data_IF_456734539310
#
_entry.id   IF_456734539310
#
_cell.length_a   1.000
_cell.length_b   1.000
_cell.length_c   1.000
_cell.angle_alpha   90.00
_cell.angle_beta   90.00
_cell.angle_gamma   90.00
#
_symmetry.space_group_name_H-M   'P 1'
#
loop_
_entity.id
_entity.type
_entity.pdbx_description
1 polymer ?
#
# COMPACT_ATOMS: atom_id res chain seq x y z
N UNK A 1 15.57 -26.33 -5.67
CA UNK A 1 15.42 -25.13 -5.90
C UNK A 1 14.80 -24.50 -4.70
N UNK A 2 15.43 -23.48 -4.29
CA UNK A 2 14.52 -23.27 -2.90
C UNK A 2 13.44 -21.90 -3.50
N UNK A 3 12.46 -22.21 -3.18
CA UNK A 3 11.30 -21.58 -3.52
C UNK A 3 11.54 -20.04 -2.99
N UNK A 4 11.53 -19.23 -3.97
CA UNK A 4 11.41 -17.69 -4.14
C UNK A 4 9.83 -17.06 -3.80
N UNK A 5 10.26 -16.53 -2.47
CA UNK A 5 8.86 -15.37 -2.31
C UNK A 5 8.90 -14.70 -3.02
N UNK A 6 7.64 -14.41 -3.27
CA UNK A 6 6.96 -13.01 -4.37
C UNK A 6 5.92 -12.43 -3.07
N UNK A 7 6.64 -11.03 -3.41
CA UNK A 7 5.61 -10.11 -2.68
C UNK A 7 5.02 -9.15 -3.91
N UNK A 8 3.87 -9.27 -3.72
CA UNK A 8 2.75 -8.08 -4.29
C UNK A 8 2.73 -6.94 -3.53
N UNK A 9 2.57 -5.65 -4.48
CA UNK A 9 2.52 -4.64 -3.09
C UNK A 9 1.30 -3.73 -4.28
N UNK A 10 0.64 -3.02 -3.57
CA UNK A 10 -0.72 -2.64 -4.09
C UNK A 10 -1.17 -1.23 -3.42
N UNK A 11 -0.67 -0.34 -4.55
CA UNK A 11 -0.71 0.77 -4.24
C UNK A 11 -2.86 1.55 -5.35
N UNK A 12 -3.21 2.44 -4.87
CA UNK A 12 -4.89 2.38 -5.51
C UNK A 12 -5.19 3.39 -4.88
N UNK A 13 -6.09 4.21 -6.28
CA UNK A 13 -6.88 5.54 -5.85
C UNK A 13 -8.34 4.53 -5.65
N UNK A 14 -8.95 5.50 -4.69
CA UNK A 14 -10.49 4.97 -3.63
C UNK A 14 -11.47 4.90 -5.48
N UNK A 15 -11.99 3.60 -5.06
CA UNK A 15 -12.95 3.09 -5.60
C UNK A 15 -12.35 2.69 -7.34
N UNK A 16 -11.46 2.53 -7.28
CA UNK A 16 -10.77 2.20 -8.68
C UNK A 16 -10.34 0.35 -8.06
N UNK A 17 -11.45 -0.39 -7.55
CA UNK A 17 -10.98 -1.97 -7.24
C UNK A 17 -9.89 -2.31 -6.27
N UNK A 18 -8.34 -1.42 -6.38
CA UNK A 18 -7.38 -2.04 -5.85
C UNK A 18 -7.49 -2.97 -4.51
N UNK A 19 -8.11 -2.64 -3.68
CA UNK A 19 -8.38 -3.56 -2.77
C UNK A 19 -9.23 -5.26 -3.03
N UNK A 20 -10.23 -4.87 -3.74
CA UNK A 20 -10.68 -6.35 -4.59
C UNK A 20 -9.71 -7.35 -5.69
N UNK A 21 -9.11 -6.62 -6.30
CA UNK A 21 -8.01 -7.06 -6.82
C UNK A 21 -7.02 -7.75 -5.96
N UNK A 22 -6.69 -7.00 -5.24
CA UNK A 22 -6.01 -7.72 -4.17
C UNK A 22 -5.98 -9.02 -3.25
N UNK A 23 -7.29 -8.86 -3.03
CA UNK A 23 -8.25 -10.02 -2.04
C UNK A 23 -8.41 -11.20 -3.19
N UNK A 24 -8.81 -10.75 -4.69
CA UNK A 24 -9.41 -11.67 -5.76
C UNK A 24 -7.58 -12.45 -5.88
N UNK A 25 -6.31 -12.02 -6.40
CA UNK A 25 -5.12 -12.17 -6.28
C UNK A 25 -4.35 -13.03 -5.41
N UNK A 26 -4.76 -12.78 -4.05
CA UNK A 26 -4.57 -13.13 -2.84
C UNK A 26 -5.02 -15.18 -2.69
N UNK A 27 -6.42 -14.68 -2.89
CA UNK A 27 -7.35 -16.07 -3.08
C UNK A 27 -6.83 -16.87 -4.29
N UNK A 28 -6.60 -16.33 -5.34
CA UNK A 28 -6.10 -17.11 -6.60
C UNK A 28 -4.72 -18.10 -6.33
N UNK A 29 -3.79 -16.87 -6.07
CA UNK A 29 -2.01 -17.23 -5.78
C UNK A 29 -2.52 -18.94 -4.55
N UNK A 30 -3.28 -18.31 -3.73
CA UNK A 30 -3.18 -19.04 -2.03
C UNK A 30 -2.46 -18.46 -1.45
N UNK A 31 -1.92 -17.15 -1.46
CA UNK A 31 -0.65 -16.62 -0.50
C UNK A 31 -1.58 -15.12 0.62
N UNK A 32 -1.48 -15.38 1.69
CA UNK A 32 -1.68 -14.28 2.34
C UNK A 32 -1.95 -12.73 1.91
N UNK A 33 -2.80 -11.94 2.63
CA UNK A 33 -3.22 -10.77 1.95
C UNK A 33 -3.40 -9.72 3.36
N UNK A 34 -2.48 -8.62 3.00
CA UNK A 34 -2.24 -7.87 4.24
C UNK A 34 -2.35 -5.86 3.85
N UNK A 35 -3.63 -5.47 4.55
CA UNK A 35 -4.04 -4.36 4.37
C UNK A 35 -3.91 -3.45 5.67
N UNK A 36 -4.93 -4.00 6.89
CA UNK A 36 -5.03 -2.79 7.86
C UNK A 36 -4.31 -3.58 8.99
N UNK A 37 -4.47 -5.25 8.99
CA UNK A 37 -4.10 -6.48 9.80
C UNK A 37 -1.96 -6.03 10.07
N UNK A 38 -1.18 -5.13 9.41
CA UNK A 38 -0.49 -4.20 9.49
C UNK A 38 0.02 -3.43 10.70
N UNK A 39 -1.11 -2.72 10.60
CA UNK A 39 -0.96 -1.54 11.55
C UNK A 39 -1.41 -2.73 13.23
N UNK A 40 -2.06 -3.53 13.23
CA UNK A 40 -1.74 -4.78 14.67
C UNK A 40 -0.37 -5.01 14.83
N UNK A 41 0.02 -5.81 13.70
CA UNK A 41 1.33 -6.36 14.28
C UNK A 41 2.24 -5.48 14.55
N UNK A 42 2.43 -3.99 14.03
CA UNK A 42 3.43 -3.31 14.47
C UNK A 42 3.29 -2.35 15.29
N UNK A 43 1.76 -2.29 16.22
CA UNK A 43 0.91 -2.17 17.40
C UNK A 43 2.11 -3.71 18.94
N UNK A 44 1.68 -4.68 18.44
CA UNK A 44 2.03 -5.78 18.99
C UNK A 44 3.56 -5.95 18.58
N UNK A 45 4.31 -5.47 17.95
CA UNK A 45 5.86 -5.80 18.03
C UNK A 45 6.42 -4.25 18.90
N UNK A 46 5.47 -2.85 19.36
CA UNK A 46 6.30 -1.74 19.42
C UNK A 46 5.72 -1.75 20.89
N UNK A 47 4.67 -2.48 21.18
CA UNK A 47 3.76 -1.99 21.95
C UNK A 47 3.09 -0.69 22.24
N UNK A 48 2.92 0.03 21.20
CA UNK A 48 2.07 1.14 21.07
C UNK A 48 0.52 0.97 20.09
N UNK A 49 -0.11 1.42 21.02
CA UNK A 49 -1.56 0.98 20.86
C UNK A 49 -1.70 1.75 18.95
N UNK A 50 -2.30 0.68 18.56
CA UNK A 50 -3.06 0.28 17.39
C UNK A 50 -3.53 1.92 17.24
N UNK A 51 -4.49 2.31 17.73
CA UNK A 51 -5.28 3.46 17.65
C UNK A 51 -4.57 4.85 17.25
N UNK A 52 -2.98 4.76 17.40
CA UNK A 52 -2.11 5.88 17.29
C UNK A 52 -1.03 5.68 15.68
N UNK A 53 -1.21 4.29 15.07
CA UNK A 53 -0.78 3.71 13.67
C UNK A 53 -2.31 4.28 12.79
N UNK A 54 -3.43 3.99 13.34
CA UNK A 54 -4.27 4.68 12.55
C UNK A 54 -4.54 6.13 12.24
N UNK A 55 -4.65 6.70 13.21
CA UNK A 55 -4.54 8.13 13.71
C UNK A 55 -2.85 9.07 12.40
N UNK A 56 -2.35 8.06 13.03
CA UNK A 56 -0.69 8.72 11.72
C UNK A 56 -1.33 8.61 10.68
N UNK A 57 -1.12 7.30 9.88
CA UNK A 57 -2.14 7.04 8.71
C UNK A 57 -3.41 8.20 7.88
N UNK A 58 -3.61 8.96 8.95
CA UNK A 58 -4.95 9.90 8.77
C UNK A 58 -4.64 11.16 9.43
N UNK A 59 -3.59 11.79 9.48
CA UNK A 59 -2.82 12.91 10.03
C UNK A 59 -1.94 13.80 9.65
N UNK A 60 -1.26 13.41 8.69
CA UNK A 60 -0.31 14.63 7.82
C UNK A 60 -0.59 15.55 7.30
N UNK A 61 -0.52 16.70 7.85
CA UNK A 61 -0.87 17.95 7.54
C UNK A 61 -0.07 18.41 6.62
N UNK A 62 -0.73 19.24 5.80
CA UNK A 62 -0.11 20.04 4.71
C UNK A 62 1.39 20.87 5.24
N UNK A 63 1.39 21.25 6.58
CA UNK A 63 2.88 22.08 7.20
C UNK A 63 3.34 21.43 7.11
N UNK A 64 3.74 20.06 7.28
CA UNK A 64 4.48 19.12 7.07
C UNK A 64 5.59 19.11 6.03
N UNK A 65 4.44 19.44 5.10
CA UNK A 65 5.64 18.98 3.55
C UNK A 65 6.90 20.07 3.43
N UNK A 66 6.94 20.79 3.96
CA UNK A 66 7.88 21.92 4.33
C UNK A 66 9.29 20.61 5.06
N UNK A 67 8.90 19.83 5.39
CA UNK A 67 9.96 18.82 6.37
C UNK A 67 10.48 17.79 5.43
N UNK A 68 9.80 17.64 4.19
CA UNK A 68 9.88 16.23 3.25
C UNK A 68 11.42 16.23 3.40
N UNK A 69 12.52 16.85 3.00
CA UNK A 69 13.97 16.93 3.17
C UNK A 69 14.47 16.56 4.19
N UNK A 70 14.12 16.00 5.25
CA UNK A 70 14.27 15.36 6.24
C UNK A 70 14.03 14.17 6.93
N UNK A 71 12.87 14.28 6.54
CA UNK A 71 12.45 12.58 7.73
C UNK A 71 11.65 11.87 6.24
N UNK A 72 12.41 11.58 5.18
CA UNK A 72 12.51 10.17 4.19
C UNK A 72 12.88 9.02 4.89
N UNK A 73 12.19 8.14 5.03
CA UNK A 73 12.46 6.96 5.68
C UNK A 73 13.66 6.18 5.44
N UNK A 74 14.25 6.27 6.73
CA UNK A 74 15.77 5.63 7.00
C UNK A 74 16.27 4.40 7.50
N UNK A 75 14.76 4.14 8.28
CA UNK A 75 14.86 2.34 8.70
C UNK A 75 15.48 2.02 10.18
N UNK A 76 15.67 3.34 10.82
CA UNK A 76 16.25 3.74 12.37
C UNK A 76 14.93 3.73 13.01
N UNK A 77 14.58 2.47 14.37
CA UNK A 77 13.69 2.55 15.07
C UNK A 77 14.10 3.68 16.36
N UNK A 78 12.82 4.31 16.88
CA UNK A 78 13.30 5.21 18.12
C UNK A 78 12.86 4.27 19.08
N UNK A 79 13.85 4.05 20.22
CA UNK A 79 13.65 3.38 21.15
C UNK A 79 12.48 4.13 22.29
N UNK A 80 11.96 3.40 23.16
CA UNK A 80 10.82 3.67 23.51
C UNK A 80 11.16 4.70 24.89
N UNK A 81 12.36 5.57 25.49
CA UNK A 81 12.91 6.14 26.10
C UNK A 81 12.71 7.37 25.55
N UNK A 82 12.57 7.41 24.36
CA UNK A 82 12.86 8.77 23.67
C UNK A 82 10.89 9.53 23.69
N UNK A 83 11.15 10.74 23.72
CA UNK A 83 10.02 11.64 23.92
C UNK A 83 9.37 11.58 22.41
N UNK A 84 10.33 10.91 21.33
CA UNK A 84 9.55 11.38 19.83
C UNK A 84 8.98 9.37 19.27
N UNK A 85 8.75 8.75 20.43
CA UNK A 85 9.01 6.92 20.58
C UNK A 85 7.28 6.74 19.57
N UNK A 86 6.25 7.82 19.97
CA UNK A 86 4.62 7.24 19.36
C UNK A 86 5.12 8.41 18.27
N UNK A 87 6.02 9.35 17.46
CA UNK A 87 5.95 10.60 16.71
C UNK A 87 5.42 9.36 15.74
N UNK A 88 4.76 10.12 14.29
CA UNK A 88 4.34 9.77 12.96
C UNK A 88 5.89 8.80 12.30
N UNK A 89 6.94 9.25 12.22
CA UNK A 89 8.09 8.64 11.67
C UNK A 89 8.16 7.35 12.03
N UNK A 90 8.38 7.06 13.68
CA UNK A 90 8.54 5.84 13.94
C UNK A 90 7.53 4.93 14.49
N UNK A 91 5.99 5.73 14.49
CA UNK A 91 4.98 4.68 13.61
C UNK A 91 5.35 4.01 12.59
N UNK A 92 5.80 4.67 11.46
CA UNK A 92 5.51 4.84 9.74
C UNK A 92 6.99 3.58 10.14
N UNK A 93 8.34 3.42 10.80
CA UNK A 93 9.90 2.75 10.92
C UNK A 93 8.96 0.84 11.05
N UNK A 94 8.01 1.13 12.28
CA UNK A 94 7.54 0.03 12.91
C UNK A 94 6.90 -0.57 11.80
N UNK A 95 5.89 -0.12 11.39
CA UNK A 95 5.26 -0.45 10.12
C UNK A 95 6.35 -1.33 8.89
N UNK A 96 6.92 -0.36 8.21
CA UNK A 96 8.20 -0.54 7.55
C UNK A 96 8.75 -1.91 7.83
N UNK A 97 9.44 -2.25 9.36
CA UNK A 97 10.15 -3.41 10.05
C UNK A 97 9.10 -4.94 10.05
N UNK A 98 7.73 -4.48 10.35
CA UNK A 98 7.07 -5.81 9.63
C UNK A 98 7.06 -6.04 8.02
N UNK A 99 6.85 -4.98 6.72
CA UNK A 99 6.86 -5.10 6.05
C UNK A 99 7.94 -6.26 5.66
N UNK A 100 9.36 -5.65 5.85
CA UNK A 100 10.66 -6.19 5.49
C UNK A 100 10.84 -7.70 5.69
N UNK A 101 10.23 -8.09 7.32
CA UNK A 101 10.02 -9.21 7.68
C UNK A 101 9.01 -10.39 6.46
N UNK A 102 7.90 -9.71 6.67
CA UNK A 102 6.57 -10.20 5.96
C UNK A 102 7.38 -10.62 4.43
N UNK A 103 8.29 -9.49 3.76
CA UNK A 103 8.64 -9.85 2.48
C UNK A 103 9.83 -11.15 2.35
N UNK A 104 10.81 -11.24 3.84
CA UNK A 104 11.33 -12.34 3.79
C UNK A 104 10.68 -13.38 4.05
N UNK A 105 10.16 -13.36 4.64
CA UNK A 105 9.63 -15.02 5.38
C UNK A 105 8.71 -15.36 4.12
N UNK A 106 7.64 -14.83 3.46
CA UNK A 106 6.84 -15.57 2.78
C UNK A 106 6.27 -14.50 1.41
N UNK A 107 5.14 -15.30 0.81
CA UNK A 107 4.94 -14.71 -0.52
C UNK A 107 3.37 -14.37 0.15
N UNK A 108 3.44 -12.63 -0.04
CA UNK A 108 2.55 -12.02 0.20
C UNK A 108 1.77 -11.13 -0.78
N UNK A 109 0.48 -10.17 -0.16
CA UNK A 109 0.01 -9.29 -1.25
C UNK A 109 0.02 -7.97 0.22
N UNK A 110 0.47 -6.75 -0.73
CA UNK A 110 0.27 -6.14 0.75
C UNK A 110 -0.22 -4.70 0.01
N UNK A 111 -1.46 -4.17 0.98
CA UNK A 111 -2.27 -2.81 0.43
C UNK A 111 -1.41 -1.68 0.88
N UNK A 112 -0.85 -0.70 -0.32
CA UNK A 112 -0.73 1.05 0.28
C UNK A 112 0.62 0.51 1.28
N UNK A 113 0.88 1.28 2.07
CA UNK A 113 1.54 1.96 3.42
C UNK A 113 3.11 1.85 2.82
N UNK A 114 3.13 2.93 1.90
CA UNK A 114 4.22 2.86 1.00
C UNK A 114 5.37 1.92 1.00
N UNK A 115 4.94 0.31 0.58
CA UNK A 115 5.32 -0.75 0.48
C UNK A 115 5.86 -0.82 -0.46
N UNK A 116 5.66 -0.40 -1.90
CA UNK A 116 6.52 -0.77 -3.00
C UNK A 116 7.90 0.53 -2.54
N UNK A 117 7.86 1.37 -1.63
CA UNK A 117 9.24 2.12 -1.51
C UNK A 117 10.03 1.79 -0.58
N UNK A 118 8.97 0.29 0.87
CA UNK A 118 10.26 0.20 1.89
C UNK A 118 10.57 -0.71 1.21
N UNK A 119 10.18 -1.80 0.34
CA UNK A 119 10.59 -3.10 -0.81
C UNK A 119 11.37 -2.76 -1.86
N UNK A 120 11.62 -1.54 -2.48
CA UNK A 120 12.37 -0.61 -3.23
C UNK A 120 13.34 -1.63 -4.27
N UNK A 121 14.28 -1.86 -3.13
CA UNK A 121 15.63 -2.79 -3.43
C UNK A 121 15.80 -4.13 -3.47
N UNK A 122 14.22 -4.73 -3.02
CA UNK A 122 14.19 -6.14 -3.09
C UNK A 122 14.08 -6.52 -4.47
N UNK A 123 14.23 -7.89 -4.95
CA UNK A 123 14.56 -8.65 -6.16
C UNK A 123 13.00 -9.42 -6.53
N UNK A 124 12.36 -9.47 -5.31
CA UNK A 124 11.92 -10.33 -4.92
C UNK A 124 10.06 -9.73 -4.93
N UNK A 125 10.10 -8.19 -4.99
CA UNK A 125 8.96 -7.56 -5.20
C UNK A 125 8.02 -7.44 -6.26
N UNK A 126 6.91 -7.01 -7.37
CA UNK A 126 6.08 -6.63 -7.45
C UNK A 126 5.41 -5.20 -7.54
N UNK A 127 5.47 -4.39 -7.76
CA UNK A 127 4.50 -3.31 -7.24
C UNK A 127 3.88 -2.52 -8.51
N UNK A 128 2.78 -2.52 -7.97
CA UNK A 128 1.41 -2.25 -8.64
C UNK A 128 0.38 -1.39 -8.53
N UNK A 129 0.35 -0.20 -9.16
CA UNK A 129 -0.62 0.72 -9.05
C UNK A 129 -1.69 0.62 -10.02
N UNK A 130 -3.16 0.69 -9.21
CA UNK A 130 -4.64 0.51 -9.93
C UNK A 130 -4.96 1.86 -9.34
N UNK A 131 -5.49 2.41 -11.01
CA UNK A 131 -5.95 3.39 -11.08
C UNK A 131 -7.48 3.22 -11.95
N UNK A 132 -8.24 4.46 -12.04
CA UNK A 132 -9.70 4.28 -13.39
C UNK A 132 -9.69 5.57 -12.87
N UNK A 133 -10.89 6.03 -14.05
CA UNK A 133 -11.29 7.21 -13.91
C UNK A 133 -12.38 7.98 -13.05
N UNK A 134 -12.40 8.97 -12.71
CA UNK A 134 -12.69 9.92 -11.63
C UNK A 134 -14.39 9.12 -11.41
N UNK A 135 -15.07 9.45 -12.81
CA UNK A 135 -16.58 8.63 -12.84
C UNK A 135 -16.78 7.20 -12.39
N UNK A 136 -15.71 6.16 -12.71
CA UNK A 136 -16.26 4.68 -12.50
C UNK A 136 -15.57 5.03 -10.98
N UNK A 137 -14.45 5.61 -10.46
CA UNK A 137 -14.04 5.68 -8.85
C UNK A 137 -15.43 5.76 -7.62
N UNK A 138 -16.65 7.06 -8.33
CA UNK A 138 -17.48 7.17 -7.89
C UNK A 138 -19.12 5.96 -8.01
N UNK A 139 -18.98 5.77 -9.16
CA UNK A 139 -19.77 4.59 -9.40
C UNK A 139 -19.26 3.43 -8.45
N UNK A 140 -18.53 2.72 -8.42
CA UNK A 140 -17.84 1.76 -7.40
C UNK A 140 -17.93 2.06 -5.73
N UNK A 141 -17.77 3.53 -5.52
CA UNK A 141 -17.43 4.28 -4.29
C UNK A 141 -18.94 4.41 -3.77
N UNK A 142 -19.94 4.69 -4.66
CA UNK A 142 -21.58 4.12 -4.21
C UNK A 142 -21.79 2.89 -4.04
N UNK A 143 -21.06 1.92 -4.93
CA UNK A 143 -22.13 0.67 -3.90
C UNK A 143 -21.87 0.17 -2.94
N UNK A 144 -20.93 0.93 -1.81
CA UNK A 144 -20.31 0.93 -0.43
C UNK A 144 -20.98 1.89 0.55
N UNK A 145 -21.41 2.57 -0.19
CA UNK A 145 -21.23 3.92 0.45
C UNK A 145 -23.22 4.94 0.41
N UNK A 146 -23.66 5.40 1.60
CA UNK A 146 -24.95 5.67 1.37
C UNK A 146 -24.53 7.00 1.43
N UNK A 147 -23.99 7.72 0.76
CA UNK A 147 -23.66 9.06 0.43
C UNK A 147 -24.27 9.99 -0.93
N UNK A 148 -24.74 11.23 -1.10
CA UNK A 148 -24.87 11.97 -2.20
C UNK A 148 -23.18 11.71 -3.06
N UNK A 149 -24.01 12.14 -4.60
CA UNK A 149 -22.71 11.93 -5.51
C UNK A 149 -21.42 12.57 -5.18
N UNK A 150 -22.67 14.02 -4.55
CA UNK A 150 -20.89 15.32 -4.79
C UNK A 150 -20.48 15.35 -3.25
N UNK A 151 -21.01 14.17 -2.26
CA UNK A 151 -20.41 14.25 -1.21
C UNK A 151 -19.36 12.73 -1.21
N UNK A 152 -19.73 12.27 -1.71
CA UNK A 152 -18.59 11.08 -2.35
C UNK A 152 -17.85 11.28 -3.44
N UNK A 153 -17.86 12.15 -3.99
CA UNK A 153 -16.86 12.77 -5.10
C UNK A 153 -15.74 13.28 -4.02
N UNK A 154 -16.28 14.16 -3.42
CA UNK A 154 -15.62 15.36 -2.11
C UNK A 154 -14.16 14.37 -1.38
N UNK A 155 -15.37 13.43 -0.63
CA UNK A 155 -14.76 12.03 -0.42
C UNK A 155 -13.55 11.01 -0.42
N UNK A 156 -14.10 10.92 -2.05
CA UNK A 156 -12.86 10.25 -2.98
C UNK A 156 -11.36 11.33 -2.95
N UNK A 157 -11.92 12.28 -3.26
CA UNK A 157 -10.47 13.13 -3.71
C UNK A 157 -10.00 13.56 -2.35
N UNK A 158 -10.68 13.90 -1.20
CA UNK A 158 -10.03 14.10 0.12
C UNK A 158 -9.03 12.70 0.57
N UNK A 159 -9.43 11.58 0.27
CA UNK A 159 -9.37 10.74 0.64
C UNK A 159 -7.83 10.07 -0.46
N UNK A 160 -8.03 10.37 -1.90
CA UNK A 160 -6.45 10.40 -2.63
C UNK A 160 -5.17 11.22 -2.40
N UNK A 161 -5.90 12.49 -1.78
CA UNK A 161 -5.08 13.91 -1.90
C UNK A 161 -3.71 13.14 -0.40
N UNK A 162 -4.98 12.85 0.98
CA UNK A 162 -4.18 12.33 2.25
C UNK A 162 -3.30 11.16 1.84
N UNK A 163 -3.68 10.20 0.56
CA UNK A 163 -3.21 9.12 0.31
C UNK A 163 -1.00 9.20 -0.28
N UNK A 164 -1.29 10.87 -1.44
CA UNK A 164 -0.10 11.55 -1.86
C UNK A 164 0.05 12.39 -1.04
N UNK A 165 -0.38 12.63 0.06
CA UNK A 165 0.32 13.44 1.27
C UNK A 165 1.12 12.64 1.81
N UNK A 166 0.84 11.55 2.59
CA UNK A 166 1.25 10.65 3.03
C UNK A 166 2.49 9.58 2.36
N UNK A 167 2.22 9.55 1.03
CA UNK A 167 3.47 8.88 0.46
C UNK A 167 4.76 9.89 0.36
N UNK A 168 3.97 10.85 -0.30
CA UNK A 168 5.25 11.85 -0.42
C UNK A 168 5.83 12.02 1.03
N UNK A 169 5.29 12.45 1.96
CA UNK A 169 5.77 12.73 3.10
C UNK A 169 7.15 11.60 3.26
N UNK A 170 6.58 10.10 3.39
CA UNK A 170 7.91 9.41 3.95
C UNK A 170 8.26 8.83 2.59
N UNK A 171 8.18 8.95 1.65
CA UNK A 171 9.02 8.49 0.29
C UNK A 171 10.13 9.81 -0.49
N UNK A 172 9.44 10.77 -0.45
CA UNK A 172 9.95 11.89 -1.26
C UNK A 172 9.17 12.06 -2.86
N UNK A 173 8.53 11.02 -2.84
CA UNK A 173 7.86 10.62 -3.77
C UNK A 173 6.78 11.41 -4.34
N UNK A 174 6.35 11.26 -5.75
CA UNK A 174 5.04 11.81 -6.19
C UNK A 174 3.95 10.07 -6.07
N UNK A 175 3.35 10.24 -5.71
CA UNK A 175 1.99 8.55 -5.70
C UNK A 175 1.62 8.52 -6.58
N UNK A 176 1.29 9.05 -7.58
CA UNK A 176 0.92 8.68 -8.94
C UNK A 176 1.76 9.40 -9.85
N UNK A 177 3.38 8.99 -9.87
CA UNK A 177 4.06 9.01 -10.42
C UNK A 177 4.34 7.27 -10.82
N UNK A 178 3.69 6.78 -12.35
CA UNK A 178 4.20 5.77 -12.77
C UNK A 178 5.71 4.95 -12.76
N UNK A 179 6.48 5.29 -12.86
CA UNK A 179 7.74 5.33 -12.57
C UNK A 179 8.18 4.96 -11.23
N UNK A 180 7.33 5.26 -10.58
CA UNK A 180 7.31 4.32 -9.12
C UNK A 180 7.16 2.57 -8.81
N UNK A 181 6.24 2.44 -10.13
CA UNK A 181 5.80 0.79 -9.87
C UNK A 181 6.24 0.02 -11.55
N UNK A 182 6.36 -1.41 -11.21
CA UNK A 182 6.38 -2.08 -11.70
C UNK A 182 5.10 -2.03 -12.85
N UNK A 183 4.15 -2.40 -12.80
CA UNK A 183 2.93 -2.20 -13.37
C UNK A 183 1.44 -1.01 -13.01
N UNK A 184 1.02 -0.27 -14.17
CA UNK A 184 0.05 0.27 -13.75
C UNK A 184 -1.26 0.13 -14.50
N UNK A 185 -2.45 -0.08 -13.99
CA UNK A 185 -3.42 -1.21 -14.28
C UNK A 185 -5.14 -0.16 -14.36
N UNK A 186 -5.44 0.57 -15.59
CA UNK A 186 -6.57 0.97 -15.13
C UNK A 186 -8.15 -0.01 -15.27
N UNK A 187 -8.29 0.28 -14.04
CA UNK A 187 -9.56 -1.10 -14.29
C UNK A 187 -10.87 -0.98 -14.43
N UNK A 188 -10.74 0.65 -15.08
CA UNK A 188 -12.06 0.31 -15.88
C UNK A 188 -12.34 0.11 -17.02
N UNK A 189 -11.07 -0.19 -17.85
CA UNK A 189 -10.81 -0.99 -19.12
C UNK A 189 -10.38 -2.42 -19.10
N UNK A 190 -10.05 -2.74 -18.17
CA UNK A 190 -9.95 -4.05 -17.78
C UNK A 190 -10.98 -4.94 -17.28
N UNK A 191 -11.20 -4.71 -16.09
CA UNK A 191 -12.53 -5.05 -15.20
C UNK A 191 -11.35 -5.59 -14.08
N UNK A 192 -11.89 -5.98 -12.95
CA UNK A 192 -11.29 -6.93 -11.68
C UNK A 192 -10.54 -8.07 -12.18
N UNK A 193 -11.01 -9.01 -12.60
CA UNK A 193 -10.41 -10.04 -13.16
C UNK A 193 -9.55 -10.14 -14.36
N UNK A 194 -9.59 -9.34 -15.30
CA UNK A 194 -8.41 -9.12 -15.54
C UNK A 194 -7.44 -8.12 -15.50
N UNK A 195 -6.90 -7.30 -14.29
CA UNK A 195 -6.56 -6.97 -13.96
C UNK A 195 -5.35 -7.80 -12.72
N UNK A 196 -6.55 -9.21 -12.38
CA UNK A 196 -5.96 -10.05 -11.59
C UNK A 196 -5.12 -10.79 -12.59
N UNK A 197 -5.28 -11.60 -13.83
CA UNK A 197 -4.65 -12.09 -14.77
C UNK A 197 -3.41 -11.61 -15.15
N UNK A 198 -3.66 -10.16 -15.75
CA UNK A 198 -2.11 -9.14 -16.16
C UNK A 198 -1.50 -9.42 -14.61
N UNK A 199 -1.52 -9.06 -13.90
CA UNK A 199 -0.78 -9.50 -12.02
C UNK A 199 0.01 -10.71 -12.65
N UNK A 200 -0.30 -11.48 -12.67
CA UNK A 200 -0.43 -13.14 -12.36
C UNK A 200 0.50 -13.25 -13.88
N UNK A 201 -0.05 -12.65 -15.07
CA UNK A 201 1.06 -12.61 -16.24
C UNK A 201 2.26 -12.08 -16.18
N UNK A 202 2.43 -10.94 -15.78
CA UNK A 202 3.01 -10.18 -15.31
C UNK A 202 4.59 -11.04 -14.14
N UNK A 203 3.47 -11.79 -13.01
CA UNK A 203 4.50 -12.70 -12.62
C UNK A 203 5.33 -13.77 -13.09
N UNK A 204 4.71 -14.58 -13.74
CA UNK A 204 5.21 -15.47 -14.52
C UNK A 204 6.35 -15.39 -15.31
N UNK A 205 6.19 -13.93 -16.11
CA UNK A 205 7.43 -13.49 -16.79
C UNK A 205 8.44 -12.83 -15.88
N UNK A 206 8.15 -12.52 -14.95
CA UNK A 206 9.17 -11.98 -14.28
C UNK A 206 9.98 -12.87 -13.64
N UNK A 207 9.13 -14.06 -12.35
CA UNK A 207 9.46 -15.05 -11.60
C UNK A 207 9.24 -16.45 -11.69
N UNK A 208 9.10 -16.48 -13.29
CA UNK A 208 8.09 -17.87 -13.34
C UNK A 208 7.54 -18.35 -12.57
N UNK A 209 7.21 -19.98 -12.87
CA UNK A 209 5.94 -20.25 -12.16
C UNK A 209 5.82 -20.94 -11.38
N UNK A 210 6.54 -19.50 -10.07
CA UNK A 210 6.56 -19.95 -8.86
C UNK A 210 5.56 -19.81 -7.63
N UNK A 211 4.13 -19.87 -8.56
CA UNK A 211 2.95 -20.58 -8.01
C UNK A 211 2.27 -21.75 -8.68
N UNK A 212 3.04 -21.91 -9.85
CA UNK A 212 2.26 -23.38 -9.82
C UNK A 212 2.29 -24.06 -9.17
N UNK A 213 1.24 -25.25 -8.90
CA UNK A 213 0.73 -26.03 -8.28
C UNK A 213 1.39 -27.71 -8.78
#
# INVERSE_FOLDING_TARGET
>A
MEKKNVVITIARQYGSGGRTIGEMLSKDLGIPYYDKELLKFASDESGINESLFVKSDEMIKSSSLFRIAKNVYQGELIPPESDDFTSNDNLFNYQAKIIKELANEESCVIIGRCADYVLKDYDNVLSVFIHAPEDFCIEQAAKKHSMGLKELDRFIVKTDKRRGDYYKYHTGREWTDARNYDLCLDSSKLGFECCVEEIKAYIRVRFGDVFSK
#
